data_IF_661210584581
#
_entry.id   IF_661210584581
#
_cell.length_a   1.000
_cell.length_b   1.000
_cell.length_c   1.000
_cell.angle_alpha   90.00
_cell.angle_beta   90.00
_cell.angle_gamma   90.00
#
_symmetry.space_group_name_H-M   'P 1'
#
loop_
_entity.id
_entity.type
_entity.pdbx_description
1 polymer ?
#
# COMPACT_ATOMS: atom_id res chain seq x y z
N UNK A 1 31.85 46.95 72.78
CA UNK A 1 30.32 46.39 73.19
C UNK A 1 29.58 45.87 72.04
N UNK A 2 30.01 44.58 71.43
CA UNK A 2 28.99 44.24 70.72
C UNK A 2 29.91 42.33 70.56
N UNK A 3 28.73 41.62 70.60
CA UNK A 3 29.07 40.15 71.47
C UNK A 3 30.21 39.03 70.54
N UNK A 4 30.78 38.24 71.53
CA UNK A 4 31.30 37.03 71.16
C UNK A 4 30.28 36.11 70.99
N UNK A 5 30.24 35.10 69.57
CA UNK A 5 29.95 33.98 70.17
C UNK A 5 30.54 32.46 68.91
N UNK A 6 30.99 32.00 69.84
CA UNK A 6 31.32 30.70 69.77
C UNK A 6 31.60 29.83 68.42
N UNK A 7 33.04 29.16 67.71
CA UNK A 7 33.12 27.88 67.86
C UNK A 7 31.97 26.55 67.78
N UNK A 8 32.09 26.19 65.93
CA UNK A 8 32.20 24.43 66.16
C UNK A 8 32.43 24.26 64.78
N UNK A 9 33.92 23.40 64.98
CA UNK A 9 34.96 22.53 64.04
C UNK A 9 33.44 21.28 63.48
N UNK A 10 33.50 20.97 62.35
CA UNK A 10 33.22 19.14 62.19
C UNK A 10 33.69 19.33 60.77
N UNK A 11 35.21 18.91 60.44
CA UNK A 11 35.17 17.33 60.05
C UNK A 11 34.50 16.61 58.75
N UNK A 12 35.23 17.10 57.69
CA UNK A 12 36.03 16.12 56.51
C UNK A 12 34.96 15.10 55.67
N UNK A 13 35.83 15.07 54.86
CA UNK A 13 35.25 14.29 53.51
C UNK A 13 34.80 13.00 53.78
N UNK A 14 33.89 12.93 52.69
CA UNK A 14 33.60 11.56 52.00
C UNK A 14 32.93 11.91 51.01
N UNK A 15 33.60 11.37 49.79
CA UNK A 15 32.88 10.96 48.61
C UNK A 15 31.90 10.57 47.97
N UNK A 16 31.36 10.61 47.60
CA UNK A 16 30.19 9.87 47.02
C UNK A 16 29.75 10.43 45.25
N UNK A 17 30.59 10.46 44.34
CA UNK A 17 30.12 10.71 42.77
C UNK A 17 29.80 9.39 42.74
N UNK A 18 28.10 9.46 42.98
CA UNK A 18 26.80 8.31 42.28
C UNK A 18 27.04 8.89 40.58
N UNK A 19 28.02 8.51 39.50
CA UNK A 19 27.87 8.06 38.15
C UNK A 19 26.24 7.24 38.14
N UNK A 20 25.21 7.94 37.61
CA UNK A 20 23.75 7.11 37.15
C UNK A 20 24.47 7.36 36.33
N UNK A 21 24.97 6.30 35.05
CA UNK A 21 24.75 5.90 33.82
C UNK A 21 23.43 5.59 34.03
N UNK A 22 22.63 6.51 33.60
CA UNK A 22 21.10 6.40 33.42
C UNK A 22 21.21 5.69 31.75
N UNK A 23 20.97 4.21 31.29
CA UNK A 23 21.34 4.20 30.34
C UNK A 23 19.79 4.34 29.85
N UNK A 24 20.14 5.19 28.53
CA UNK A 24 19.02 5.05 27.66
C UNK A 24 18.20 3.77 27.22
N UNK A 25 17.52 2.94 28.00
CA UNK A 25 16.38 1.92 26.79
C UNK A 25 15.69 3.13 26.72
N UNK A 26 16.52 3.40 25.79
CA UNK A 26 15.09 3.98 24.69
C UNK A 26 14.60 2.64 24.01
N UNK A 27 13.27 2.74 24.65
CA UNK A 27 12.53 1.83 24.80
C UNK A 27 12.42 1.82 22.44
N UNK A 28 12.63 0.69 22.04
CA UNK A 28 12.63 0.82 20.50
C UNK A 28 11.52 -0.27 20.42
N UNK A 29 9.93 0.17 20.35
CA UNK A 29 9.08 -0.12 19.92
C UNK A 29 9.08 -0.66 19.09
N UNK A 30 9.40 -2.02 18.69
CA UNK A 30 9.38 -3.09 17.71
C UNK A 30 8.41 -2.19 16.01
N UNK A 31 9.15 -1.51 15.28
CA UNK A 31 9.11 -0.51 14.00
C UNK A 31 7.69 -1.44 13.58
N UNK A 32 6.48 -1.68 13.59
CA UNK A 32 5.19 -2.26 13.04
C UNK A 32 5.56 -2.13 11.49
N UNK A 33 4.90 -2.54 10.51
CA UNK A 33 5.09 -2.46 9.38
C UNK A 33 3.51 -1.71 8.85
N UNK A 34 3.77 -0.60 7.77
CA UNK A 34 2.83 0.12 7.45
C UNK A 34 1.16 -1.28 6.62
N UNK A 35 1.36 -2.41 6.77
CA UNK A 35 0.90 -3.13 6.22
C UNK A 35 0.45 -3.61 7.57
N UNK A 36 1.03 -3.84 8.63
CA UNK A 36 0.34 -4.03 9.92
C UNK A 36 -0.45 -3.08 10.77
N UNK A 37 -0.10 -2.01 10.39
CA UNK A 37 -0.47 -1.04 11.19
C UNK A 37 -2.55 -0.61 10.32
N UNK A 38 -1.87 -0.88 9.10
CA UNK A 38 -3.53 -0.89 8.10
C UNK A 38 -4.23 -2.05 8.52
N UNK A 39 -3.21 -3.79 8.65
CA UNK A 39 -4.51 -4.20 9.28
C UNK A 39 -4.64 -4.16 10.84
N UNK A 40 -4.12 -3.64 11.62
CA UNK A 40 -4.79 -3.28 13.29
C UNK A 40 -5.76 -2.20 12.79
N UNK A 41 -6.10 -0.97 12.01
CA UNK A 41 -6.96 -0.19 11.86
C UNK A 41 -8.54 -1.27 10.97
N UNK A 42 -7.85 -2.17 9.59
CA UNK A 42 -8.81 -2.98 9.38
C UNK A 42 -9.81 -3.57 10.83
N UNK A 43 -8.93 -4.32 11.47
CA UNK A 43 -10.15 -4.96 12.48
C UNK A 43 -10.59 -4.04 14.05
N UNK A 44 -9.57 -3.06 14.01
CA UNK A 44 -10.48 -1.53 14.59
C UNK A 44 -11.94 -1.33 14.60
N UNK A 45 -11.90 -1.49 12.76
CA UNK A 45 -13.29 -0.84 12.25
C UNK A 45 -14.03 -1.65 11.90
N UNK A 46 -13.54 -3.23 11.67
CA UNK A 46 -14.56 -4.07 11.77
C UNK A 46 -14.99 -4.32 13.02
N UNK A 47 -14.50 -4.40 14.20
CA UNK A 47 -15.25 -4.30 15.15
C UNK A 47 -15.90 -3.54 15.43
N UNK A 48 -16.41 -2.27 15.17
CA UNK A 48 -17.82 -1.08 15.11
C UNK A 48 -18.77 -1.90 14.40
N UNK A 49 -19.72 -2.18 15.21
CA UNK A 49 -21.39 -2.41 14.68
C UNK A 49 -22.12 -1.49 13.23
N UNK A 50 -21.44 -0.17 13.77
CA UNK A 50 -22.02 0.40 12.32
C UNK A 50 -21.42 -0.02 10.94
N UNK A 51 -20.33 -0.88 10.84
CA UNK A 51 -20.05 -1.84 9.17
C UNK A 51 -20.39 -3.44 9.60
N UNK A 52 -20.66 -3.46 7.81
CA UNK A 52 -20.95 -5.08 7.36
C UNK A 52 -19.64 -5.07 6.69
N UNK A 53 -19.29 -6.47 6.97
CA UNK A 53 -18.40 -6.94 6.16
C UNK A 53 -18.68 -7.60 4.60
N UNK A 54 -18.11 -7.41 3.43
CA UNK A 54 -18.80 -8.10 2.50
C UNK A 54 -17.34 -8.81 1.62
N UNK A 55 -17.53 -9.86 0.92
CA UNK A 55 -16.38 -10.86 0.69
C UNK A 55 -16.71 -10.58 -0.63
N UNK A 56 -15.40 -10.15 -1.67
CA UNK A 56 -15.30 -10.26 -3.05
C UNK A 56 -14.20 -11.34 -3.87
N UNK A 57 -14.78 -11.86 -4.54
CA UNK A 57 -15.47 -11.84 -4.95
C UNK A 57 -17.01 -12.21 -5.23
N UNK A 58 -17.27 -12.99 -3.74
CA UNK A 58 -18.49 -13.58 -3.43
C UNK A 58 -19.52 -13.27 -3.27
N UNK A 59 -19.71 -11.76 -2.57
CA UNK A 59 -20.72 -10.86 -2.22
C UNK A 59 -20.80 -9.45 -2.93
N UNK A 60 -19.64 -9.40 -3.20
CA UNK A 60 -19.37 -7.82 -4.27
C UNK A 60 -18.60 -8.29 -4.98
N UNK A 61 -18.52 -8.18 -6.56
CA UNK A 61 -17.67 -8.53 -7.40
C UNK A 61 -16.12 -7.72 -7.72
N UNK A 62 -15.91 -7.14 -6.36
CA UNK A 62 -14.89 -6.13 -6.47
C UNK A 62 -14.29 -5.13 -7.26
N UNK A 63 -12.86 -4.36 -6.91
CA UNK A 63 -13.01 -3.48 -7.36
C UNK A 63 -12.95 -3.55 -9.52
N UNK A 64 -13.75 -2.57 -10.25
CA UNK A 64 -14.54 -2.72 -11.19
C UNK A 64 -13.09 -2.05 -12.17
N UNK A 65 -11.66 -2.58 -11.88
CA UNK A 65 -10.30 -1.85 -12.59
C UNK A 65 -9.25 -3.33 -13.03
N UNK A 66 -8.86 -3.29 -13.94
CA UNK A 66 -7.86 -4.21 -14.39
C UNK A 66 -6.95 -4.18 -14.22
N UNK A 67 -6.14 -2.90 -13.74
CA UNK A 67 -4.93 -2.92 -13.26
C UNK A 67 -4.40 -1.63 -12.29
N UNK A 68 -3.22 -1.91 -11.52
CA UNK A 68 -3.46 -0.68 -10.92
C UNK A 68 -2.48 0.46 -11.07
N UNK A 69 -2.93 1.18 -12.80
CA UNK A 69 -2.75 2.22 -12.93
C UNK A 69 -3.34 2.73 -13.26
N UNK A 70 -3.17 4.61 -12.81
CA UNK A 70 -4.45 5.42 -13.65
C UNK A 70 -3.97 6.59 -13.60
N UNK A 71 -4.62 8.11 -15.03
CA UNK A 71 -4.53 9.24 -14.60
C UNK A 71 -5.47 9.81 -14.53
N UNK A 72 -6.40 10.49 -13.06
CA UNK A 72 -7.08 10.93 -13.23
C UNK A 72 -6.98 12.32 -12.73
N UNK A 73 -6.70 13.26 -13.64
CA UNK A 73 -6.20 14.82 -13.15
C UNK A 73 -5.25 14.84 -12.78
N UNK A 74 -5.43 15.61 -11.36
CA UNK A 74 -4.13 15.75 -10.32
C UNK A 74 -3.53 14.64 -9.54
N UNK A 75 -4.93 13.10 -9.52
CA UNK A 75 -4.16 12.30 -8.90
C UNK A 75 -3.63 11.31 -10.29
N UNK A 76 -2.55 10.76 -9.66
CA UNK A 76 -1.52 9.74 -10.39
C UNK A 76 -1.11 8.41 -9.63
N UNK A 77 -1.88 7.45 -10.09
CA UNK A 77 -1.74 6.12 -10.10
C UNK A 77 -0.61 5.42 -10.70
N UNK A 78 0.80 5.96 -10.26
CA UNK A 78 2.11 5.52 -10.87
C UNK A 78 3.05 4.78 -9.95
N UNK A 79 3.31 3.13 -9.65
CA UNK A 79 4.19 2.69 -8.50
C UNK A 79 5.45 2.75 -8.92
N UNK A 80 6.23 3.80 -9.36
CA UNK A 80 7.19 3.86 -9.86
C UNK A 80 8.55 3.50 -8.61
N UNK A 81 9.65 2.99 -8.82
CA UNK A 81 10.70 3.06 -7.83
C UNK A 81 11.71 2.93 -9.07
N UNK A 82 13.20 3.72 -8.89
CA UNK A 82 14.02 3.16 -9.78
C UNK A 82 13.76 3.50 -11.01
N UNK A 83 13.08 4.04 -11.87
CA UNK A 83 12.96 4.15 -13.28
C UNK A 83 12.24 2.64 -13.61
N UNK A 84 11.60 2.15 -12.99
CA UNK A 84 10.46 0.64 -13.00
C UNK A 84 9.18 0.82 -12.39
N UNK A 85 8.16 0.84 -13.31
CA UNK A 85 6.59 1.12 -12.90
C UNK A 85 6.01 -0.46 -12.68
N UNK A 86 5.87 -0.20 -11.41
CA UNK A 86 5.20 -1.38 -10.96
C UNK A 86 3.79 -1.58 -11.14
N UNK A 87 2.60 -2.14 -11.88
CA UNK A 87 1.60 -2.47 -12.48
C UNK A 87 0.84 -4.09 -11.96
N UNK A 88 0.22 -4.11 -10.88
CA UNK A 88 -0.79 -5.05 -9.78
C UNK A 88 -1.87 -5.30 -11.28
N UNK A 89 -1.91 -6.62 -11.78
CA UNK A 89 -3.08 -7.03 -12.50
C UNK A 89 -4.13 -7.68 -11.13
N UNK A 90 -5.18 -6.72 -11.88
CA UNK A 90 -6.20 -6.83 -10.03
C UNK A 90 -7.16 -7.88 -10.94
N UNK A 91 -7.51 -8.47 -12.82
CA UNK A 91 -8.27 -9.14 -13.23
C UNK A 91 -7.36 -9.96 -13.95
N UNK A 92 -7.89 -10.87 -14.56
CA UNK A 92 -7.29 -11.99 -15.36
C UNK A 92 -6.61 -10.92 -16.68
N UNK A 93 -5.49 -11.27 -16.84
CA UNK A 93 -4.97 -10.20 -18.23
C UNK A 93 -5.77 -10.66 -19.56
N UNK A 94 -6.11 -12.02 -19.66
CA UNK A 94 -6.77 -12.43 -21.09
C UNK A 94 -8.14 -12.11 -21.19
N UNK A 95 -8.78 -11.27 -20.40
CA UNK A 95 -9.84 -11.42 -20.43
C UNK A 95 -10.15 -9.18 -20.38
N UNK A 96 -8.96 -8.76 -20.45
CA UNK A 96 -8.99 -7.28 -20.50
C UNK A 96 -9.55 -7.09 -21.43
N UNK A 97 -10.25 -5.86 -22.03
CA UNK A 97 -10.65 -5.28 -22.94
C UNK A 97 -9.40 -4.92 -23.60
N UNK A 98 -9.20 -5.00 -25.05
CA UNK A 98 -7.94 -4.79 -25.67
C UNK A 98 -7.98 -3.22 -26.37
N UNK A 99 -9.39 -2.71 -26.41
CA UNK A 99 -9.46 -1.22 -26.65
C UNK A 99 -9.84 -0.18 -25.59
N UNK A 100 -10.16 -0.85 -23.88
CA UNK A 100 -9.96 -0.19 -22.60
C UNK A 100 -9.24 0.93 -22.50
N UNK A 101 -8.98 2.12 -22.29
CA UNK A 101 -7.87 3.12 -21.77
C UNK A 101 -7.43 2.95 -19.84
N UNK A 102 -6.51 2.01 -19.74
CA UNK A 102 -6.16 1.25 -18.80
C UNK A 102 -6.03 2.98 -18.05
N UNK A 103 -5.64 3.84 -18.11
CA UNK A 103 -5.44 5.68 -17.62
C UNK A 103 -6.53 5.84 -16.91
N UNK A 104 -8.01 5.21 -16.96
CA UNK A 104 -9.44 5.50 -16.72
C UNK A 104 -10.02 4.51 -15.36
N UNK A 105 -8.80 4.10 -15.53
CA UNK A 105 -9.14 3.03 -14.13
C UNK A 105 -10.16 2.12 -14.33
N UNK A 106 -11.07 2.71 -13.98
CA UNK A 106 -12.69 2.20 -14.14
C UNK A 106 -13.67 1.58 -15.31
N UNK A 107 -13.27 0.46 -15.46
CA UNK A 107 -14.12 0.36 -16.53
C UNK A 107 -15.73 -0.40 -16.21
N UNK A 108 -16.58 0.29 -15.61
CA UNK A 108 -17.99 -0.04 -15.22
C UNK A 108 -19.25 -0.31 -16.15
N UNK A 109 -19.78 -1.17 -16.81
CA UNK A 109 -19.93 -2.34 -15.85
C UNK A 109 -18.71 -3.99 -16.33
N UNK A 110 -18.36 -3.12 -17.57
CA UNK A 110 -17.60 -4.32 -18.08
C UNK A 110 -15.97 -5.48 -17.50
N UNK A 111 -15.61 -4.15 -16.48
CA UNK A 111 -14.59 -5.05 -15.82
C UNK A 111 -15.20 -5.98 -14.85
N UNK A 112 -16.49 -5.72 -14.13
CA UNK A 112 -16.90 -6.94 -13.27
C UNK A 112 -16.67 -8.33 -13.92
N UNK A 113 -17.31 -8.20 -15.14
CA UNK A 113 -16.82 -9.34 -15.77
C UNK A 113 -15.66 -10.19 -16.17
N UNK A 114 -14.75 -9.51 -15.92
CA UNK A 114 -13.35 -10.41 -16.17
C UNK A 114 -12.50 -10.77 -14.58
N UNK A 115 -12.65 -12.36 -14.67
CA UNK A 115 -12.65 -12.56 -13.17
C UNK A 115 -11.27 -11.52 -12.45
N UNK A 116 -11.61 -11.52 -11.60
CA UNK A 116 -10.82 -11.16 -9.75
C UNK A 116 -9.16 -12.41 -10.18
N UNK A 117 -8.00 -11.26 -9.95
CA UNK A 117 -7.12 -12.50 -9.55
C UNK A 117 -6.64 -12.33 -7.70
N UNK A 118 -7.24 -11.47 -7.54
CA UNK A 118 -7.56 -12.02 -5.85
C UNK A 118 -9.10 -11.42 -5.10
N UNK A 119 -8.84 -12.55 -3.76
CA UNK A 119 -9.56 -12.41 -3.00
C UNK A 119 -9.70 -11.20 -2.05
N UNK A 120 -10.55 -11.32 -1.10
CA UNK A 120 -10.74 -9.86 -0.25
C UNK A 120 -11.83 -9.30 0.47
N UNK A 121 -12.44 -8.52 1.40
CA UNK A 121 -13.17 -8.26 2.28
C UNK A 121 -13.30 -6.55 2.25
N UNK A 122 -14.68 -6.05 2.03
CA UNK A 122 -14.87 -4.56 2.34
C UNK A 122 -15.43 -4.02 3.59
N UNK A 123 -15.38 -3.45 4.03
CA UNK A 123 -16.10 -3.09 5.23
C UNK A 123 -16.80 -1.48 4.73
N UNK A 124 -18.28 -1.54 4.73
CA UNK A 124 -19.42 -0.98 4.30
C UNK A 124 -20.62 -0.70 5.33
N UNK A 125 -21.23 0.74 5.42
CA UNK A 125 -22.27 0.67 5.98
C UNK A 125 -23.79 -0.15 5.58
N UNK A 126 -24.10 -0.62 6.47
CA UNK A 126 -25.19 -1.52 6.37
C UNK A 126 -26.07 -1.27 5.23
N UNK A 127 -26.67 0.00 5.11
CA UNK A 127 -27.28 1.04 3.83
C UNK A 127 -26.86 2.04 3.11
N UNK A 128 -25.94 1.54 2.78
CA UNK A 128 -24.91 2.22 1.61
C UNK A 128 -25.53 1.83 0.14
N UNK A 129 -25.30 3.00 -0.66
CA UNK A 129 -25.73 2.82 -2.08
C UNK A 129 -24.83 1.68 -2.93
N UNK A 130 -25.50 1.49 -3.84
CA UNK A 130 -25.14 0.28 -4.28
C UNK A 130 -23.75 1.10 -5.03
N UNK A 131 -22.57 0.66 -5.16
CA UNK A 131 -21.76 0.95 -6.05
C UNK A 131 -21.09 1.70 -4.95
N UNK A 132 -21.10 2.14 -3.85
CA UNK A 132 -20.65 2.89 -2.72
C UNK A 132 -19.24 2.04 -2.61
N UNK A 133 -17.82 2.67 -2.93
CA UNK A 133 -16.62 1.92 -2.39
C UNK A 133 -16.41 1.82 -0.78
N UNK A 134 -15.73 0.76 -0.37
CA UNK A 134 -15.33 0.08 0.92
C UNK A 134 -15.15 1.26 1.64
N UNK A 135 -14.92 1.81 3.30
CA UNK A 135 -14.13 2.28 3.72
C UNK A 135 -12.96 1.88 3.92
N UNK A 136 -12.81 0.68 3.91
CA UNK A 136 -11.53 0.15 4.09
C UNK A 136 -11.46 -1.25 3.44
N UNK A 137 -10.36 -1.96 2.85
CA UNK A 137 -10.58 -2.79 1.68
C UNK A 137 -9.60 -3.53 2.43
N UNK A 138 -9.79 -5.10 2.03
CA UNK A 138 -8.32 -6.01 2.38
C UNK A 138 -8.62 -6.95 0.99
N UNK A 139 -7.43 -6.86 0.40
CA UNK A 139 -7.53 -8.11 -0.51
C UNK A 139 -5.98 -8.42 -0.32
N UNK A 140 -5.95 -10.35 -0.94
CA UNK A 140 -5.07 -10.98 -0.60
C UNK A 140 -4.89 -11.86 -2.30
N UNK A 141 -3.98 -12.32 -2.75
CA UNK A 141 -3.49 -13.31 -4.01
C UNK A 141 -2.14 -13.36 -3.67
N UNK A 142 -2.15 -15.23 -4.47
CA UNK A 142 -1.05 -15.83 -4.15
C UNK A 142 -0.80 -16.26 -5.85
N UNK A 143 -1.84 -16.13 -6.73
CA UNK A 143 -1.33 -15.97 -8.32
C UNK A 143 -1.13 -14.96 -8.71
N UNK A 144 -1.17 -13.53 -8.27
CA UNK A 144 -1.17 -12.40 -9.33
C UNK A 144 -0.20 -12.03 -10.13
N UNK A 145 -0.73 -11.62 -11.44
CA UNK A 145 0.21 -11.43 -12.20
C UNK A 145 0.79 -10.04 -12.07
N UNK A 146 1.53 -9.25 -11.92
CA UNK A 146 2.43 -8.29 -11.93
C UNK A 146 3.86 -8.17 -13.16
N UNK A 147 3.32 -6.62 -13.49
CA UNK A 147 3.95 -6.21 -14.54
C UNK A 147 5.23 -5.63 -13.95
N UNK A 148 6.28 -5.04 -14.69
CA UNK A 148 7.75 -4.41 -14.60
C UNK A 148 7.91 -3.17 -15.86
N UNK A 149 7.77 -2.54 -15.71
CA UNK A 149 7.33 -1.47 -16.96
C UNK A 149 8.55 -0.55 -16.80
N UNK A 150 9.73 0.17 -17.77
CA UNK A 150 10.88 0.98 -17.91
C UNK A 150 9.64 2.58 -18.15
N UNK A 151 9.83 3.14 -16.82
CA UNK A 151 9.29 4.43 -16.78
C UNK A 151 8.94 5.15 -17.82
N UNK A 152 10.12 5.64 -18.57
CA UNK A 152 10.40 6.54 -19.77
C UNK A 152 9.21 5.87 -20.74
N UNK A 153 9.61 4.71 -21.04
CA UNK A 153 9.29 4.15 -22.14
C UNK A 153 7.34 4.08 -21.81
N UNK A 154 6.86 3.75 -20.60
CA UNK A 154 5.58 4.35 -20.39
C UNK A 154 5.15 5.19 -20.30
N UNK A 155 5.44 6.30 -19.90
CA UNK A 155 5.39 7.85 -20.31
C UNK A 155 5.58 8.22 -21.51
N UNK A 156 5.90 7.97 -22.65
CA UNK A 156 6.26 8.04 -23.67
C UNK A 156 4.64 7.25 -24.30
N UNK A 157 4.06 6.05 -23.84
CA UNK A 157 3.30 5.66 -24.45
C UNK A 157 1.89 6.14 -24.34
N UNK A 158 1.86 6.87 -23.06
CA UNK A 158 1.00 7.56 -22.29
C UNK A 158 0.55 8.83 -22.75
N UNK A 159 1.49 9.46 -23.33
CA UNK A 159 1.22 10.63 -24.35
C UNK A 159 0.30 11.37 -24.80
N UNK A 160 -0.71 10.85 -25.57
CA UNK A 160 -1.80 11.19 -26.17
C UNK A 160 -2.95 11.03 -25.00
N UNK A 161 -2.39 10.67 -23.58
CA UNK A 161 -3.73 10.40 -22.58
C UNK A 161 -4.47 8.86 -22.80
N UNK A 162 -3.72 8.12 -23.62
CA UNK A 162 -4.54 6.56 -23.65
C UNK A 162 -3.61 5.54 -23.65
N UNK A 163 -3.91 4.33 -22.80
CA UNK A 163 -2.67 3.09 -22.53
C UNK A 163 -3.68 2.04 -22.85
N UNK A 164 -3.92 1.32 -23.60
CA UNK A 164 -4.14 0.14 -24.23
C UNK A 164 -3.29 -1.09 -23.65
N UNK A 165 -4.15 -2.36 -23.35
CA UNK A 165 -3.07 -3.40 -22.51
C UNK A 165 -2.45 -3.79 -24.14
N UNK A 166 -2.83 -3.66 -24.99
CA UNK A 166 -1.57 -3.76 -26.36
C UNK A 166 -0.23 -3.27 -26.15
N UNK A 167 -0.47 -1.53 -26.36
CA UNK A 167 0.28 -1.03 -26.29
C UNK A 167 1.38 -1.15 -25.14
N UNK A 168 0.56 -0.88 -24.12
CA UNK A 168 1.51 -1.99 -22.76
C UNK A 168 2.09 -2.83 -23.19
N UNK A 169 1.84 -4.24 -23.21
CA UNK A 169 2.42 -5.27 -23.91
C UNK A 169 3.83 -4.93 -24.76
N UNK A 170 3.69 -4.21 -26.12
CA UNK A 170 4.83 -3.63 -26.99
C UNK A 170 5.44 -3.11 -26.47
N UNK A 171 5.71 -2.54 -25.07
CA UNK A 171 6.72 -1.91 -23.87
C UNK A 171 7.29 -3.05 -23.66
N UNK A 172 7.38 -4.37 -23.83
CA UNK A 172 7.96 -5.51 -23.66
C UNK A 172 7.74 -5.77 -21.96
N UNK A 173 7.12 -5.59 -21.27
CA UNK A 173 7.26 -5.25 -20.09
C UNK A 173 7.67 -6.95 -19.25
N UNK A 174 8.65 -6.74 -17.89
CA UNK A 174 9.28 -7.81 -17.14
C UNK A 174 7.89 -8.77 -16.55
N UNK A 175 7.14 -9.72 -16.93
CA UNK A 175 5.69 -10.30 -16.60
C UNK A 175 6.24 -11.08 -15.15
N UNK A 176 5.85 -10.68 -14.09
CA UNK A 176 6.44 -11.90 -12.99
C UNK A 176 4.71 -12.33 -12.32
N UNK A 177 5.40 -13.43 -11.77
CA UNK A 177 3.89 -13.62 -10.60
C UNK A 177 3.80 -13.79 -9.00
N UNK A 178 3.55 -12.78 -8.43
CA UNK A 178 3.34 -12.46 -7.09
C UNK A 178 2.48 -14.04 -6.63
N UNK A 179 3.51 -14.96 -5.66
CA UNK A 179 2.86 -15.77 -4.58
C UNK A 179 2.64 -15.49 -3.53
N UNK A 180 2.99 -14.10 -3.12
CA UNK A 180 2.22 -13.33 -2.27
C UNK A 180 2.30 -11.49 -2.74
N UNK A 181 0.60 -11.55 -2.57
CA UNK A 181 0.00 -10.31 -2.34
C UNK A 181 -0.99 -9.66 -1.19
N UNK A 182 -0.95 -8.52 -0.69
CA UNK A 182 -1.60 -8.07 0.16
C UNK A 182 -1.63 -6.84 0.46
N UNK A 183 -3.07 -6.26 0.44
CA UNK A 183 -3.20 -4.70 0.22
C UNK A 183 -4.52 -4.31 1.40
N UNK A 184 -4.09 -3.21 1.50
CA UNK A 184 -5.51 -2.65 2.29
C UNK A 184 -5.63 -0.88 1.46
N UNK A 185 -6.91 -0.92 1.42
CA UNK A 185 -7.19 0.41 0.86
C UNK A 185 -8.09 1.47 1.14
N UNK A 186 -8.54 2.45 1.69
CA UNK A 186 -9.38 3.49 2.17
C UNK A 186 -9.32 4.58 1.15
N UNK A 187 -10.15 4.00 -0.15
CA UNK A 187 -10.65 4.96 -1.38
C UNK A 187 -11.42 5.88 -1.43
N UNK A 188 -12.33 5.91 -0.29
CA UNK A 188 -13.24 7.82 -0.39
C UNK A 188 -12.87 9.00 -0.44
N UNK A 189 -11.84 9.14 0.64
CA UNK A 189 -11.97 10.52 1.04
C UNK A 189 -10.25 10.68 0.82
N UNK A 190 -10.24 12.06 -0.19
CA UNK A 190 -8.62 12.23 -0.09
C UNK A 190 -7.84 12.52 1.53
N UNK A 191 -9.07 12.88 2.82
CA UNK A 191 -7.97 13.60 3.87
C UNK A 191 -7.46 12.12 4.82
N UNK A 192 -8.12 10.97 4.36
CA UNK A 192 -7.83 9.93 5.33
C UNK A 192 -7.55 8.40 3.74
N UNK A 193 -7.17 8.82 2.77
CA UNK A 193 -6.68 8.31 1.68
C UNK A 193 -5.43 7.35 1.90
N UNK A 194 -5.67 5.62 2.06
CA UNK A 194 -4.66 5.11 2.35
C UNK A 194 -4.87 4.09 1.63
N UNK A 195 -3.82 3.83 0.74
CA UNK A 195 -3.16 2.36 -0.09
C UNK A 195 -1.72 2.00 0.42
N UNK A 196 -1.94 0.44 0.73
CA UNK A 196 -0.90 0.28 1.60
C UNK A 196 -0.99 -1.37 0.74
N UNK A 197 0.62 -2.20 0.14
CA UNK A 197 0.42 -2.98 -0.37
C UNK A 197 2.07 -3.95 -0.03
N UNK A 198 2.02 -4.71 0.59
CA UNK A 198 3.31 -5.73 0.15
C UNK A 198 3.24 -6.81 -0.78
N UNK A 199 3.80 -7.33 -1.33
CA UNK A 199 3.97 -7.94 -2.47
C UNK A 199 5.71 -8.67 -3.04
N UNK A 200 5.38 -9.79 -3.22
CA UNK A 200 6.73 -10.60 -3.48
C UNK A 200 6.24 -12.28 -4.25
N UNK A 201 7.22 -12.17 -5.30
CA UNK A 201 6.90 -13.36 -6.40
C UNK A 201 8.24 -14.15 -6.99
N UNK A 202 8.09 -14.27 -8.45
CA UNK A 202 9.01 -14.75 -9.17
C UNK A 202 8.67 -13.99 -10.78
N UNK A 203 9.99 -13.92 -11.14
CA UNK A 203 9.85 -13.99 -12.76
C UNK A 203 10.32 -15.21 -13.50
N UNK A 204 9.26 -15.92 -14.49
CA UNK A 204 9.39 -16.95 -14.80
C UNK A 204 9.76 -16.94 -16.22
N UNK A 205 10.40 -18.21 -16.65
CA UNK A 205 11.53 -18.35 -17.25
C UNK A 205 13.04 -17.92 -17.23
N UNK A 206 13.35 -16.90 -15.82
CA UNK A 206 14.11 -16.47 -15.28
C UNK A 206 14.35 -17.32 -13.97
N UNK A 207 15.43 -16.86 -13.04
CA UNK A 207 15.91 -17.19 -11.65
C UNK A 207 15.26 -16.28 -10.47
N UNK A 208 15.28 -15.10 -11.19
CA UNK A 208 14.83 -13.99 -10.39
C UNK A 208 13.23 -13.39 -9.50
N UNK A 209 13.39 -13.35 -8.37
CA UNK A 209 12.66 -12.89 -7.69
C UNK A 209 12.60 -11.61 -7.51
N UNK A 210 11.07 -11.23 -7.26
CA UNK A 210 10.66 -9.69 -6.78
C UNK A 210 10.43 -9.33 -5.56
N UNK A 211 10.56 -8.60 -4.94
CA UNK A 211 9.54 -7.56 -3.45
C UNK A 211 9.32 -6.52 -3.85
N UNK A 212 7.89 -6.25 -3.24
CA UNK A 212 8.26 -4.46 -3.62
C UNK A 212 6.68 -4.13 -2.28
N UNK A 213 7.02 -2.79 -2.12
CA UNK A 213 6.65 -2.27 -1.48
C UNK A 213 5.70 -0.87 -1.78
N UNK A 214 4.73 -0.69 -1.83
CA UNK A 214 3.63 0.42 -1.66
C UNK A 214 2.96 1.27 -0.86
N UNK A 215 3.67 2.78 -0.37
CA UNK A 215 2.53 3.21 0.69
C UNK A 215 2.16 4.64 0.39
N UNK A 216 0.42 5.09 -0.19
CA UNK A 216 0.26 5.56 -0.36
C UNK A 216 -0.55 6.22 0.39
N UNK A 217 -0.26 7.68 1.18
CA UNK A 217 -1.50 8.36 1.69
C UNK A 217 -2.12 9.68 1.07
N UNK A 218 -1.77 10.04 -0.25
CA UNK A 218 -2.55 11.22 -0.68
C UNK A 218 -2.78 10.19 -2.14
N UNK A 219 -3.63 10.37 -3.33
CA UNK A 219 -4.16 10.13 -4.06
C UNK A 219 -2.99 10.23 -5.49
N UNK A 220 -2.08 12.16 -5.45
CA UNK A 220 -1.07 11.86 -5.85
C UNK A 220 0.30 11.46 -5.88
N UNK A 221 0.39 10.83 -4.51
CA UNK A 221 1.80 10.34 -4.78
C UNK A 221 2.10 8.91 -3.77
N UNK A 222 2.55 7.95 -3.88
CA UNK A 222 3.50 6.59 -3.44
C UNK A 222 4.66 6.58 -3.42
N UNK A 223 4.77 6.21 -2.54
CA UNK A 223 6.12 5.85 -1.84
C UNK A 223 6.54 4.22 -2.16
N UNK A 224 6.87 4.05 -3.06
CA UNK A 224 7.59 2.78 -3.48
C UNK A 224 9.26 2.06 -3.24
N UNK A 225 8.71 0.33 -2.45
CA UNK A 225 9.95 0.29 -2.63
C UNK A 225 10.00 -1.39 -3.31
N UNK A 226 10.81 -1.02 -4.20
CA UNK A 226 10.74 -2.25 -5.63
C UNK A 226 12.55 -3.16 -5.64
N UNK A 227 12.65 -3.97 -5.34
CA UNK A 227 13.79 -5.39 -5.39
C UNK A 227 13.29 -6.30 -6.02
N UNK A 228 14.35 -6.54 -7.48
CA UNK A 228 14.46 -7.56 -8.28
C UNK A 228 15.98 -8.32 -7.99
N UNK A 229 15.76 -9.30 -7.68
CA UNK A 229 17.90 -9.88 -7.82
C UNK A 229 17.34 -11.28 -8.21
#
# INVERSE_FOLDING_TARGET
>A
MEKATYLNLSKAAIAWVILVMACANEDQQPLVSELEKARLEYEQMKANPAFIELSFPEDDPGPPFYARIAVLGPDVLLMESNGTVVIPMMRQVDCIDPDFNLLDLYHVPNGFFCPLTLSGRGLIEPNAPMGTFPVIAYGEGSNMPVWFVDSGLLANAMEDGVLTLPELEVLNPRKGVASRYEEYNKPRSEEDYLLVIESEGTIPGTNQRFEYKVISRTKARQDVELRIW
#
